data_IF_750432890649
#
_entry.id   IF_750432890649
#
_cell.length_a   1.000
_cell.length_b   1.000
_cell.length_c   1.000
_cell.angle_alpha   90.00
_cell.angle_beta   90.00
_cell.angle_gamma   90.00
#
_symmetry.space_group_name_H-M   'P 1'
#
loop_
_entity.id
_entity.type
_entity.pdbx_description
1 polymer ?
#
# COMPACT_ATOMS: atom_id res chain seq x y z
N UNK A 1 0.08 15.72 -1.37
CA UNK A 1 0.11 15.19 0.03
C UNK A 1 1.59 14.69 0.53
N UNK A 2 1.81 15.39 1.96
CA UNK A 2 2.70 15.02 2.39
C UNK A 2 3.25 13.23 2.58
N UNK A 3 4.09 12.44 2.33
CA UNK A 3 4.49 11.69 2.62
C UNK A 3 3.92 11.11 4.17
N UNK A 4 4.02 11.56 4.65
CA UNK A 4 3.01 11.23 5.85
C UNK A 4 1.82 11.08 6.08
N UNK A 5 0.43 11.58 5.49
CA UNK A 5 -0.51 11.85 5.08
C UNK A 5 -0.53 10.60 4.11
N UNK A 6 0.02 10.37 3.53
CA UNK A 6 0.11 9.10 2.46
C UNK A 6 0.27 7.98 3.26
N UNK A 7 1.36 7.49 4.01
CA UNK A 7 1.44 6.66 4.64
C UNK A 7 0.33 6.60 5.77
N UNK A 8 -0.15 7.38 6.52
CA UNK A 8 -1.07 7.17 7.24
C UNK A 8 -2.36 6.49 6.83
N UNK A 9 -2.66 7.06 5.30
CA UNK A 9 -3.68 6.02 4.93
C UNK A 9 -3.54 5.06 4.34
N UNK A 10 -2.55 4.80 4.03
CA UNK A 10 -2.08 3.34 3.32
C UNK A 10 -1.82 2.38 4.64
N UNK A 11 -1.39 2.98 5.75
CA UNK A 11 -1.36 2.11 7.16
C UNK A 11 -2.59 1.23 7.46
N UNK A 12 -3.40 2.63 7.38
CA UNK A 12 -4.96 2.48 7.79
C UNK A 12 -5.77 1.28 6.93
N UNK A 13 -5.37 1.74 5.59
CA UNK A 13 -6.16 0.14 4.71
C UNK A 13 -5.21 -1.43 5.12
N UNK A 14 -4.18 -0.57 5.52
CA UNK A 14 -3.38 -2.65 5.50
C UNK A 14 -3.99 -2.99 6.98
N UNK A 15 -4.43 -2.12 8.35
CA UNK A 15 -4.61 -2.71 9.20
C UNK A 15 -5.96 -2.98 9.38
N UNK A 16 -6.99 -2.62 8.49
CA UNK A 16 -8.02 -3.03 8.21
C UNK A 16 -8.87 -4.49 7.32
N UNK A 17 -7.38 -4.32 6.14
CA UNK A 17 -7.23 -5.62 5.73
C UNK A 17 -7.09 -6.82 5.73
N UNK A 18 -5.97 -6.85 6.24
CA UNK A 18 -4.49 -7.57 7.07
C UNK A 18 -4.75 -8.12 8.89
N UNK A 19 -5.43 -7.02 9.22
CA UNK A 19 -5.23 -7.24 10.69
C UNK A 19 -4.97 -7.10 11.60
N UNK A 20 -3.91 -6.06 10.94
CA UNK A 20 -2.38 -5.97 11.79
C UNK A 20 -2.53 -4.63 12.76
N UNK A 21 -1.58 -4.74 13.57
CA UNK A 21 -1.36 -3.68 14.39
C UNK A 21 -1.03 -2.63 14.00
N UNK A 22 -1.33 -0.92 13.82
CA UNK A 22 -0.53 0.03 13.40
C UNK A 22 0.79 0.37 13.12
N UNK A 23 1.34 -0.05 15.06
CA UNK A 23 2.55 0.24 14.85
C UNK A 23 3.10 -0.58 14.56
N UNK A 24 2.90 -2.19 14.00
CA UNK A 24 3.36 -2.43 13.37
C UNK A 24 3.88 -2.50 11.71
N UNK A 25 3.14 -1.07 11.22
CA UNK A 25 3.07 -1.09 10.17
C UNK A 25 4.35 -0.11 9.53
N UNK A 26 5.15 -0.45 8.88
CA UNK A 26 6.41 0.46 8.88
C UNK A 26 6.70 0.36 7.30
N UNK A 27 7.15 1.51 6.75
CA UNK A 27 7.91 1.23 5.19
C UNK A 27 8.43 0.26 5.17
N UNK A 28 9.04 -0.64 5.66
CA UNK A 28 9.94 -1.64 5.31
C UNK A 28 9.17 -2.84 5.51
N UNK A 29 7.89 -2.92 5.95
CA UNK A 29 6.57 -4.47 5.69
C UNK A 29 7.00 -4.36 4.72
N UNK A 30 6.80 -5.69 4.58
CA UNK A 30 6.54 -6.61 2.83
C UNK A 30 5.30 -7.03 2.85
N UNK A 31 5.01 -7.09 1.68
CA UNK A 31 3.20 -7.33 1.64
C UNK A 31 3.21 -8.98 1.77
N UNK A 32 3.84 -9.58 1.12
CA UNK A 32 4.36 -10.93 0.74
C UNK A 32 5.07 -11.96 1.88
N UNK A 33 5.91 -11.31 2.37
CA UNK A 33 6.81 -12.07 3.45
C UNK A 33 6.48 -11.83 4.96
N UNK A 34 5.79 -10.33 5.26
CA UNK A 34 5.72 -10.33 6.64
C UNK A 34 4.01 -9.85 6.71
N UNK A 35 3.55 -9.80 5.50
CA UNK A 35 2.18 -9.98 5.80
C UNK A 35 1.26 -11.24 5.27
N UNK A 36 1.83 -11.84 4.74
CA UNK A 36 1.27 -12.84 3.97
C UNK A 36 0.52 -13.21 3.23
N UNK A 37 0.34 -11.83 2.20
CA UNK A 37 -0.15 -11.66 0.74
C UNK A 37 -0.29 -12.21 -0.09
N UNK A 38 -1.01 -12.94 -0.86
CA UNK A 38 -0.95 -14.03 -1.87
C UNK A 38 -1.15 -12.77 -3.05
N UNK A 39 -0.46 -13.04 -3.91
CA UNK A 39 -0.76 -12.25 -5.70
C UNK A 39 -2.73 -11.60 -5.62
N UNK A 40 -3.40 -12.44 -5.34
CA UNK A 40 -4.63 -11.63 -4.93
C UNK A 40 -5.24 -10.53 -3.76
N UNK A 41 -4.50 -11.07 -2.69
CA UNK A 41 -4.20 -10.10 -1.65
C UNK A 41 -3.92 -8.64 -2.27
N UNK A 42 -2.71 -8.73 -2.89
CA UNK A 42 -2.07 -7.72 -2.95
C UNK A 42 -2.89 -6.86 -4.49
N UNK A 43 -3.59 -7.33 -5.41
CA UNK A 43 -4.21 -6.88 -6.42
C UNK A 43 -5.92 -6.14 -6.05
N UNK A 44 -6.20 -6.62 -4.70
CA UNK A 44 -7.31 -5.82 -4.24
C UNK A 44 -7.22 -5.24 -3.27
N UNK A 45 -5.52 -4.98 -2.72
CA UNK A 45 -5.34 -3.87 -1.96
C UNK A 45 -4.69 -3.09 -3.13
N UNK A 46 -4.04 -2.93 -4.21
CA UNK A 46 -3.69 -2.02 -5.23
C UNK A 46 -5.53 -1.26 -5.72
N UNK A 47 -6.53 -2.53 -5.62
CA UNK A 47 -7.41 -1.94 -6.12
C UNK A 47 -7.92 -0.55 -5.10
N UNK A 48 -8.11 -1.43 -3.94
CA UNK A 48 -8.68 -0.12 -2.60
C UNK A 48 -7.60 1.29 -2.79
N UNK A 49 -6.42 0.71 -2.94
CA UNK A 49 -5.66 2.07 -3.19
C UNK A 49 -5.88 3.33 -4.14
N UNK A 50 -6.60 2.57 -5.35
CA UNK A 50 -6.97 3.19 -6.97
C UNK A 50 -8.27 3.83 -6.34
N UNK A 51 -9.00 3.24 -5.57
CA UNK A 51 -10.48 3.67 -5.14
C UNK A 51 -9.93 4.92 -4.05
N UNK A 52 -9.22 4.73 -3.24
CA UNK A 52 -9.07 6.10 -1.66
C UNK A 52 -8.34 7.11 -2.46
N UNK A 53 -7.39 7.04 -3.25
CA UNK A 53 -6.38 7.76 -3.59
C UNK A 53 -6.90 8.73 -4.74
N UNK A 54 -8.04 7.87 -5.65
CA UNK A 54 -8.52 8.36 -6.89
C UNK A 54 -7.37 8.46 -8.30
N UNK A 55 -6.24 7.54 -8.17
CA UNK A 55 -5.33 7.33 -8.88
C UNK A 55 -5.81 6.10 -9.68
N UNK A 56 -4.99 5.57 -11.09
CA UNK A 56 -4.45 4.46 -11.57
C UNK A 56 -3.26 3.90 -10.88
N UNK A 57 -3.11 2.46 -11.02
CA UNK A 57 -2.12 1.94 -10.85
C UNK A 57 -2.19 0.76 -11.80
N UNK A 58 -1.39 0.79 -12.87
CA UNK A 58 -1.20 -0.33 -13.99
C UNK A 58 -0.55 -1.78 -13.01
N UNK A 59 -0.97 -2.85 -13.87
CA UNK A 59 -0.66 -3.93 -13.30
C UNK A 59 0.90 -4.25 -13.25
N UNK A 60 1.90 -3.34 -14.09
CA UNK A 60 3.36 -3.44 -13.98
C UNK A 60 4.03 -2.64 -12.48
N UNK A 61 3.03 -1.97 -12.70
CA UNK A 61 3.63 -1.12 -11.51
C UNK A 61 2.81 -1.53 -10.14
N UNK A 62 2.28 -2.23 -10.19
CA UNK A 62 1.66 -3.56 -8.79
C UNK A 62 2.59 -4.12 -8.49
N UNK A 63 3.20 -5.12 -9.83
CA UNK A 63 3.88 -5.99 -9.01
C UNK A 63 5.37 -5.35 -8.68
N UNK A 64 5.72 -4.00 -8.97
CA UNK A 64 6.59 -3.52 -8.23
C UNK A 64 6.71 -2.85 -6.86
N UNK A 65 5.46 -2.84 -6.37
CA UNK A 65 4.87 -2.14 -4.79
C UNK A 65 4.99 -3.79 -4.02
N UNK A 66 5.95 -3.86 -3.36
CA UNK A 66 6.24 -4.99 -2.54
C UNK A 66 6.59 -4.51 -1.36
N UNK A 67 6.84 -3.31 -0.63
CA UNK A 67 6.91 -2.78 0.62
C UNK A 67 6.15 -1.77 0.90
N UNK A 68 5.43 -1.69 2.04
CA UNK A 68 4.58 -0.31 2.56
C UNK A 68 5.08 0.96 1.52
N UNK A 69 6.49 1.14 2.25
CA UNK A 69 7.48 2.18 1.31
C UNK A 69 7.09 2.17 -0.29
N UNK A 70 7.10 1.25 -0.84
CA UNK A 70 7.31 1.57 -2.25
C UNK A 70 5.50 1.78 -2.83
N UNK A 71 4.37 1.57 -1.76
CA UNK A 71 3.13 1.44 -2.26
C UNK A 71 3.09 3.25 -2.10
N UNK A 72 3.83 3.98 -0.91
CA UNK A 72 3.75 5.25 0.08
C UNK A 72 4.07 6.07 -1.26
N UNK A 73 5.39 5.63 -1.85
CA UNK A 73 5.97 6.26 -2.75
C UNK A 73 5.63 6.68 -4.16
N UNK A 74 5.27 5.24 -4.68
CA UNK A 74 4.27 5.36 -5.79
C UNK A 74 3.04 6.85 -5.45
N UNK A 75 2.46 6.39 -4.80
CA UNK A 75 1.10 6.92 -4.61
C UNK A 75 1.80 8.72 -4.69
N UNK A 76 2.08 8.76 -3.49
CA UNK A 76 2.99 10.28 -3.60
C UNK A 76 3.40 10.88 -4.60
N UNK A 77 4.44 10.19 -5.57
CA UNK A 77 4.97 10.88 -7.11
C UNK A 77 3.33 10.90 -7.90
N UNK A 78 2.69 10.26 -7.94
CA UNK A 78 1.45 10.00 -8.70
C UNK A 78 0.30 11.09 -8.68
N UNK A 79 0.85 11.59 -7.34
CA UNK A 79 -0.50 12.36 -7.14
C UNK A 79 0.13 14.17 -6.68
N UNK A 80 1.47 14.26 -6.39
CA UNK A 80 1.82 15.63 -6.21
C UNK A 80 1.90 16.54 -7.38
#
# INVERSE_FOLDING_TARGET
MSQNETFDKVAKIIVERFGVDEDKVTTDLTFKDDLGADSLDIVELVMELEDVFGTEISDEDAEQITTVGDAVKYIDVHLS
#
